data_IF_388534083273
#
_entry.id   IF_388534083273
#
_cell.length_a   1.000
_cell.length_b   1.000
_cell.length_c   1.000
_cell.angle_alpha   90.00
_cell.angle_beta   90.00
_cell.angle_gamma   90.00
#
_symmetry.space_group_name_H-M   'P 1'
#
loop_
_entity.id
_entity.type
_entity.pdbx_description
1 polymer ?
#
# COMPACT_ATOMS: atom_id res chain seq x y z
N UNK A 1 -9.06 4.87 -27.11
CA UNK A 1 -8.84 5.87 -26.04
C UNK A 1 -8.23 5.25 -25.55
N UNK A 2 -6.86 5.71 -24.34
CA UNK A 2 -6.43 4.88 -23.94
C UNK A 2 -7.13 5.04 -22.65
N UNK A 3 -7.42 4.02 -21.87
CA UNK A 3 -7.79 3.88 -20.48
C UNK A 3 -7.31 3.79 -19.44
N UNK A 4 -7.30 4.57 -18.92
CA UNK A 4 -7.32 5.75 -17.68
C UNK A 4 -7.22 4.54 -16.63
N UNK A 5 -6.44 4.25 -15.99
CA UNK A 5 -6.11 3.18 -15.13
C UNK A 5 -6.49 3.58 -13.71
N UNK A 6 -7.09 3.84 -12.58
CA UNK A 6 -7.09 4.06 -11.48
C UNK A 6 -6.47 3.12 -10.65
N UNK A 7 -5.89 3.95 -9.88
CA UNK A 7 -5.00 2.81 -8.72
C UNK A 7 -5.39 3.12 -7.63
N UNK A 8 -6.11 2.50 -6.48
CA UNK A 8 -6.13 2.69 -4.95
C UNK A 8 -5.00 1.58 -4.37
N UNK A 9 -4.46 2.85 -3.64
CA UNK A 9 -2.79 1.70 -3.46
C UNK A 9 -3.38 1.54 -1.71
N UNK A 10 -3.68 0.69 -0.60
CA UNK A 10 -3.38 1.09 0.57
C UNK A 10 -2.04 0.21 1.73
N UNK A 11 -1.80 0.66 2.52
CA UNK A 11 -0.65 0.53 3.17
C UNK A 11 -1.41 0.33 4.47
N UNK A 12 -0.15 -1.02 5.37
CA UNK A 12 -0.38 -1.32 6.49
C UNK A 12 0.91 -0.81 7.10
N UNK A 13 0.93 -0.07 8.34
CA UNK A 13 2.32 0.36 8.62
C UNK A 13 2.62 -0.11 9.93
N UNK A 14 3.21 -0.71 10.31
CA UNK A 14 4.19 -1.11 11.23
C UNK A 14 5.61 -0.91 11.69
N UNK A 15 5.49 -0.20 13.07
CA UNK A 15 6.57 0.43 13.56
C UNK A 15 7.91 -1.06 13.81
N UNK A 16 9.09 -0.58 14.53
CA UNK A 16 9.93 -2.02 15.08
C UNK A 16 9.39 -2.70 16.10
N UNK A 17 8.59 -1.99 17.11
CA UNK A 17 7.78 -2.59 17.96
C UNK A 17 6.72 -3.60 18.10
N UNK A 18 6.24 -3.27 16.40
CA UNK A 18 5.29 -4.23 15.97
C UNK A 18 5.61 -5.13 15.05
N UNK A 19 6.76 -5.42 14.31
CA UNK A 19 7.55 -5.81 13.16
C UNK A 19 6.77 -7.17 13.68
N UNK A 20 6.10 -7.83 12.79
CA UNK A 20 5.46 -9.55 12.80
C UNK A 20 4.55 -9.98 11.29
N UNK A 21 4.23 -10.74 11.43
CA UNK A 21 3.55 -11.39 10.08
C UNK A 21 2.31 -10.90 9.84
N UNK A 22 1.80 -10.62 10.91
CA UNK A 22 0.12 -11.10 10.97
C UNK A 22 0.00 -9.81 10.33
N UNK A 23 0.66 -8.43 9.46
CA UNK A 23 0.84 -7.56 8.99
C UNK A 23 0.46 -7.63 7.46
N UNK A 24 0.76 -8.72 7.06
CA UNK A 24 0.29 -9.18 5.85
C UNK A 24 -0.79 -9.35 5.65
N UNK A 25 -1.80 -10.09 6.52
CA UNK A 25 -2.93 -10.15 6.75
C UNK A 25 -4.11 -9.09 6.94
N UNK A 26 -3.75 -7.98 7.86
CA UNK A 26 -4.45 -7.13 8.05
C UNK A 26 -4.22 -5.84 6.84
N UNK A 27 -2.72 -6.53 6.23
CA UNK A 27 -2.92 -5.88 4.75
C UNK A 27 -4.22 -6.15 3.61
N UNK A 28 -3.84 -7.59 3.59
CA UNK A 28 -5.13 -8.14 2.70
C UNK A 28 -6.57 -7.71 3.16
N UNK A 29 -6.62 -7.11 4.42
CA UNK A 29 -7.96 -6.85 5.01
C UNK A 29 -8.74 -5.50 3.82
N UNK A 30 -7.55 -5.02 3.19
CA UNK A 30 -8.02 -3.91 2.44
C UNK A 30 -8.31 -4.51 1.23
N UNK A 31 -7.79 -5.65 0.84
CA UNK A 31 -7.94 -5.54 -0.74
C UNK A 31 -9.44 -5.74 -1.61
N UNK A 32 -9.85 -5.52 -1.21
CA UNK A 32 -11.59 -5.60 -1.27
C UNK A 32 -12.16 -3.99 -1.63
N UNK A 33 -11.31 -3.22 -1.48
CA UNK A 33 -11.40 -2.05 -1.74
C UNK A 33 -10.22 -1.65 -2.40
N UNK A 34 -9.03 -1.85 -2.69
CA UNK A 34 -7.68 -1.45 -3.07
C UNK A 34 -7.05 -2.64 -4.56
N UNK A 35 -6.62 -1.62 -5.53
CA UNK A 35 -5.77 -2.38 -6.39
C UNK A 35 -4.36 -2.93 -5.98
N UNK A 36 -3.42 -2.42 -5.38
CA UNK A 36 -2.30 -3.05 -4.47
C UNK A 36 -2.74 -2.68 -2.85
N UNK A 37 -2.25 -3.83 -2.27
CA UNK A 37 -2.23 -3.80 -0.77
C UNK A 37 -0.55 -3.75 -0.64
N UNK A 38 -0.12 -3.07 0.32
CA UNK A 38 1.68 -3.17 1.17
C UNK A 38 1.62 -2.98 2.38
N UNK A 39 2.46 -3.72 2.68
CA UNK A 39 3.18 -3.40 4.06
C UNK A 39 4.25 -2.99 4.08
N UNK A 40 4.30 -1.86 5.16
CA UNK A 40 5.15 -0.71 5.40
C UNK A 40 5.88 -1.26 6.95
N UNK A 41 7.49 -1.25 6.52
CA UNK A 41 7.72 -1.68 7.92
C UNK A 41 9.12 -0.66 8.11
N UNK A 42 8.83 -0.11 9.25
CA UNK A 42 10.00 0.74 9.76
C UNK A 42 10.81 -0.19 10.01
N UNK A 43 12.33 0.14 9.78
CA UNK A 43 13.58 -0.42 9.84
C UNK A 43 14.39 0.79 9.64
N UNK A 44 14.88 0.71 11.38
CA UNK A 44 16.38 1.72 11.57
C UNK A 44 17.48 1.02 11.36
N UNK A 45 18.77 1.53 10.43
CA UNK A 45 19.72 0.77 10.40
C UNK A 45 20.79 0.43 11.58
N UNK A 46 20.59 0.87 12.99
CA UNK A 46 20.78 0.26 13.83
C UNK A 46 20.56 -1.21 13.89
N UNK A 47 19.15 -1.22 13.82
CA UNK A 47 18.96 -2.91 14.36
C UNK A 47 18.26 -3.34 12.54
N UNK A 48 18.46 -2.98 11.78
CA UNK A 48 18.03 -3.51 10.37
C UNK A 48 18.12 -4.98 10.25
N UNK A 49 19.81 -4.89 10.86
CA UNK A 49 20.35 -6.52 10.24
C UNK A 49 19.68 -7.91 11.43
N UNK A 50 19.21 -7.43 12.66
CA UNK A 50 18.79 -8.12 13.78
C UNK A 50 17.75 -8.81 13.51
N UNK A 51 16.79 -7.97 12.58
CA UNK A 51 15.12 -7.44 12.02
C UNK A 51 15.06 -8.72 10.63
N UNK A 52 16.52 -8.44 9.70
CA UNK A 52 16.67 -9.66 8.59
C UNK A 52 15.70 -10.50 8.36
N UNK A 53 15.60 -11.80 9.88
CA UNK A 53 15.06 -12.98 9.57
C UNK A 53 13.52 -12.39 9.64
N UNK A 54 12.91 -11.89 10.21
CA UNK A 54 11.48 -11.23 10.29
C UNK A 54 10.86 -11.01 8.91
N UNK A 55 11.44 -9.77 8.69
CA UNK A 55 11.89 -9.08 7.49
C UNK A 55 11.57 -10.33 6.02
N UNK A 56 12.53 -11.34 5.84
CA UNK A 56 12.41 -12.43 5.25
C UNK A 56 10.78 -13.15 5.49
N UNK A 57 10.43 -13.21 6.69
CA UNK A 57 9.27 -14.08 6.89
C UNK A 57 8.07 -13.12 6.68
N UNK A 58 7.91 -11.74 6.64
CA UNK A 58 6.71 -11.26 6.31
C UNK A 58 6.93 -11.09 4.46
N UNK A 59 7.96 -10.85 4.13
CA UNK A 59 8.28 -10.78 2.49
C UNK A 59 7.44 -12.50 1.64
N UNK A 60 8.18 -13.49 2.55
CA UNK A 60 7.54 -14.88 2.11
C UNK A 60 6.19 -14.87 2.05
N UNK A 61 5.37 -14.65 3.31
CA UNK A 61 3.88 -14.38 3.33
C UNK A 61 3.42 -13.76 2.49
N UNK A 62 4.08 -12.25 2.38
CA UNK A 62 3.49 -11.43 1.18
C UNK A 62 3.25 -11.72 -0.39
N UNK A 63 4.76 -12.73 -0.70
CA UNK A 63 4.93 -12.82 -1.80
C UNK A 63 3.53 -14.35 -2.40
N UNK A 64 3.36 -14.93 -1.13
CA UNK A 64 1.74 -16.04 -1.51
C UNK A 64 0.83 -15.28 -1.64
N UNK A 65 0.97 -14.30 -0.82
CA UNK A 65 -0.85 -13.67 -1.08
C UNK A 65 -0.65 -12.70 -2.49
N UNK A 66 0.13 -12.41 -2.62
CA UNK A 66 0.41 -10.78 -3.68
C UNK A 66 0.77 -9.20 -2.90
N UNK A 67 0.62 -9.57 -1.93
CA UNK A 67 1.21 -8.51 -0.89
C UNK A 67 2.54 -7.78 -1.30
N UNK A 68 2.75 -6.06 -1.19
CA UNK A 68 3.52 -5.45 -1.64
C UNK A 68 4.54 -5.71 -0.25
N UNK A 69 6.00 -5.32 0.14
CA UNK A 69 6.22 -5.06 1.16
C UNK A 69 7.48 -3.88 1.11
N UNK A 70 7.59 -3.15 1.28
CA UNK A 70 8.44 -2.37 1.69
C UNK A 70 8.75 -1.59 2.94
N UNK A 71 10.27 -1.14 3.30
CA UNK A 71 10.84 -1.30 4.37
C UNK A 71 11.54 0.68 4.31
N UNK A 72 11.47 1.04 5.79
CA UNK A 72 12.30 2.49 5.54
C UNK A 72 12.93 2.93 6.75
N UNK A 73 13.49 3.97 6.99
CA UNK A 73 14.22 3.99 8.10
C UNK A 73 14.02 5.51 8.28
N UNK A 74 13.59 6.05 7.32
CA UNK A 74 13.38 7.69 7.49
C UNK A 74 12.06 8.22 7.08
N UNK A 75 11.21 8.29 7.37
CA UNK A 75 9.94 8.38 6.54
C UNK A 75 10.20 10.00 5.81
N UNK A 76 10.87 11.06 5.70
CA UNK A 76 11.03 12.43 5.28
C UNK A 76 11.96 12.42 4.43
N UNK A 77 13.16 10.93 4.30
CA UNK A 77 13.87 10.37 3.64
C UNK A 77 13.68 9.06 2.16
N UNK A 78 13.21 9.30 1.20
CA UNK A 78 12.80 8.16 0.36
C UNK A 78 14.08 7.84 -0.02
N UNK A 79 15.17 7.94 0.04
CA UNK A 79 16.44 7.49 -0.51
C UNK A 79 16.45 5.76 0.85
N UNK A 80 15.80 5.95 1.68
CA UNK A 80 15.62 4.68 2.86
C UNK A 80 14.72 4.13 2.86
N UNK A 81 14.14 4.02 1.36
CA UNK A 81 12.99 3.18 0.96
C UNK A 81 13.20 2.10 -0.11
N UNK A 82 12.62 1.24 0.77
CA UNK A 82 13.39 -0.27 -0.33
C UNK A 82 12.05 -0.95 -0.56
N UNK A 83 11.86 -1.21 -1.88
CA UNK A 83 10.48 -2.24 -2.26
C UNK A 83 10.85 -3.65 -2.15
N UNK A 84 11.26 -4.35 -1.03
CA UNK A 84 11.44 -6.20 -1.16
C UNK A 84 10.50 -6.93 -1.43
N UNK A 85 9.47 -6.53 -1.74
CA UNK A 85 8.47 -7.20 -2.73
C UNK A 85 7.39 -6.37 -3.08
N UNK A 86 7.35 -6.47 -4.85
CA UNK A 86 6.25 -5.69 -5.43
C UNK A 86 5.12 -6.01 -5.23
N UNK A 87 3.84 -5.42 -5.03
CA UNK A 87 2.46 -5.69 -4.72
C UNK A 87 1.70 -6.21 -6.06
N UNK A 88 1.20 -7.28 -6.07
CA UNK A 88 0.08 -7.65 -7.52
C UNK A 88 -0.74 -6.97 -7.53
N UNK A 89 -0.95 -6.53 -8.54
CA UNK A 89 -2.47 -5.59 -8.99
C UNK A 89 -3.49 -6.75 -8.73
N UNK A 90 -4.95 -6.35 -8.09
CA UNK A 90 -5.51 -7.18 -8.23
C UNK A 90 -6.68 -6.36 -8.69
N UNK A 91 -8.14 -6.91 -9.59
CA UNK A 91 -8.76 -6.41 -9.92
C UNK A 91 -9.77 -5.93 -8.97
N UNK A 92 -10.45 -4.85 -8.83
CA UNK A 92 -11.26 -4.56 -8.18
C UNK A 92 -12.70 -3.72 -8.30
N UNK A 93 -13.82 -3.90 -8.57
CA UNK A 93 -14.92 -3.57 -9.04
C UNK A 93 -14.67 -2.41 -9.15
N UNK A 94 -15.23 -1.22 -10.14
CA UNK A 94 -15.62 -0.26 -10.01
C UNK A 94 -16.10 0.45 -8.94
N UNK A 95 -17.53 -0.76 -8.33
CA UNK A 95 -18.75 0.06 -7.33
C UNK A 95 -17.95 -0.40 -6.07
N UNK A 96 -16.69 -1.40 -5.25
CA UNK A 96 -16.42 -1.29 -4.42
C UNK A 96 -14.88 0.00 -4.38
N UNK A 97 -14.24 0.65 -5.53
CA UNK A 97 -13.64 1.52 -5.32
C UNK A 97 -14.63 2.77 -4.66
N UNK A 98 -15.45 3.14 -5.42
CA UNK A 98 -16.15 4.11 -5.63
C UNK A 98 -16.77 4.20 -3.95
N UNK A 99 -17.37 3.24 -3.56
CA UNK A 99 -17.79 3.03 -1.99
C UNK A 99 -16.59 3.47 -0.93
N UNK A 100 -15.57 2.05 -1.54
CA UNK A 100 -14.05 3.21 -0.63
C UNK A 100 -13.62 4.38 -0.36
N UNK A 101 -13.93 5.12 -1.42
CA UNK A 101 -13.80 6.52 -1.72
C UNK A 101 -14.62 7.31 -0.70
N UNK A 102 -15.96 7.08 -1.15
CA UNK A 102 -17.05 7.08 -0.23
C UNK A 102 -16.90 7.78 1.17
N UNK A 103 -16.66 6.34 1.16
CA UNK A 103 -16.64 6.06 3.74
C UNK A 103 -15.69 6.64 3.68
N UNK A 104 -13.98 6.70 2.79
CA UNK A 104 -12.84 7.22 3.38
C UNK A 104 -11.97 8.55 3.45
N UNK A 105 -12.69 9.30 2.44
CA UNK A 105 -12.42 10.24 1.92
C UNK A 105 -13.43 11.35 2.12
N UNK A 106 -13.09 12.41 3.06
CA UNK A 106 -13.66 13.36 3.11
C UNK A 106 -14.61 13.89 1.83
N UNK A 107 -15.27 14.87 2.21
CA UNK A 107 -16.13 15.59 1.48
C UNK A 107 -15.09 16.32 0.20
N UNK A 108 -14.71 17.41 0.79
CA UNK A 108 -13.26 18.08 0.64
C UNK A 108 -12.95 17.21 -0.69
N UNK A 109 -11.83 16.65 -0.26
CA UNK A 109 -11.30 15.57 -0.63
C UNK A 109 -11.49 14.50 -2.07
N UNK A 110 -12.80 14.01 -2.17
CA UNK A 110 -13.78 14.02 -2.89
C UNK A 110 -14.02 14.25 -3.89
N UNK A 111 -14.13 15.95 -4.13
CA UNK A 111 -14.41 17.29 -4.71
C UNK A 111 -12.79 17.39 -5.70
N UNK A 112 -12.06 17.32 -4.73
CA UNK A 112 -10.87 17.35 -5.64
C UNK A 112 -10.03 16.03 -6.07
N UNK A 113 -10.55 15.09 -6.19
CA UNK A 113 -10.52 14.02 -7.04
C UNK A 113 -10.98 13.87 -8.27
N UNK A 114 -12.49 14.62 -7.91
CA UNK A 114 -13.22 14.45 -9.23
C UNK A 114 -12.88 15.79 -10.33
N UNK A 115 -12.13 16.74 -9.77
CA UNK A 115 -11.35 18.04 -10.26
C UNK A 115 -9.85 17.54 -11.06
N UNK A 116 -9.44 16.60 -10.65
CA UNK A 116 -8.19 15.88 -10.79
C UNK A 116 -8.91 14.87 -12.08
N UNK A 117 -9.84 13.55 -11.56
CA UNK A 117 -10.23 12.95 -12.87
C UNK A 117 -10.68 14.30 -14.25
N UNK A 118 -11.30 15.06 -13.88
CA UNK A 118 -12.04 15.86 -15.36
C UNK A 118 -10.85 16.24 -15.85
N UNK A 119 -9.74 16.79 -15.56
CA UNK A 119 -8.67 17.51 -15.84
C UNK A 119 -8.06 16.11 -17.25
N UNK A 120 -7.62 15.18 -16.32
CA UNK A 120 -7.20 13.98 -17.26
C UNK A 120 -8.07 13.52 -18.46
N UNK A 121 -9.33 13.53 -18.83
CA UNK A 121 -10.33 13.52 -19.72
C UNK A 121 -10.14 14.28 -20.77
N UNK A 122 -9.56 15.94 -20.50
CA UNK A 122 -9.50 16.79 -21.40
C UNK A 122 -8.04 16.77 -22.41
N UNK A 123 -7.01 16.55 -21.52
CA UNK A 123 -6.17 16.62 -22.39
C UNK A 123 -5.38 15.90 -23.16
#
# INVERSE_FOLDING_TARGET
MPQSQFEVITFEVKTMANLNVIAVYEAMGHRRASTHCYVLLELRDVVAKAEEPMVRRVANAAREHGVGVITFDDPGDFDTWDEVVPARRTETPPEALNRFIQDQVSGEGRLELSAGLAGLATG
#
